data_IF_227559218694
#
_entry.id   IF_227559218694
#
_cell.length_a   1.000
_cell.length_b   1.000
_cell.length_c   1.000
_cell.angle_alpha   90.00
_cell.angle_beta   90.00
_cell.angle_gamma   90.00
#
_symmetry.space_group_name_H-M   'P 1'
#
loop_
_entity.id
_entity.type
_entity.pdbx_description
1 polymer ?
#
# COMPACT_ATOMS: atom_id res chain seq x y z
N UNK A 1 -15.11 -42.99 21.67
CA UNK A 1 -13.81 -42.62 22.26
C UNK A 1 -14.45 -41.19 21.40
N UNK A 2 -13.99 -40.28 22.15
CA UNK A 2 -14.68 -38.93 20.89
C UNK A 2 -13.70 -38.04 20.59
N UNK A 3 -12.30 -39.06 20.07
CA UNK A 3 -11.56 -38.19 18.94
C UNK A 3 -11.97 -38.50 17.76
N UNK A 4 -12.95 -39.34 17.74
CA UNK A 4 -13.19 -39.74 15.92
C UNK A 4 -13.98 -39.06 15.51
N UNK A 5 -15.33 -37.55 15.90
CA UNK A 5 -16.26 -37.07 15.79
C UNK A 5 -15.64 -35.54 15.04
N UNK A 6 -14.68 -35.09 15.44
CA UNK A 6 -14.05 -34.08 14.89
C UNK A 6 -12.88 -34.31 13.53
N UNK A 7 -12.91 -35.06 13.04
CA UNK A 7 -11.32 -35.35 11.68
C UNK A 7 -12.07 -35.27 10.54
N UNK A 8 -12.86 -34.30 10.74
CA UNK A 8 -13.39 -33.96 8.70
C UNK A 8 -13.39 -32.07 8.87
N UNK A 9 -14.85 -31.83 9.46
CA UNK A 9 -15.19 -30.47 9.35
C UNK A 9 -14.32 -29.38 9.76
N UNK A 10 -13.54 -30.00 11.01
CA UNK A 10 -13.43 -28.94 12.02
C UNK A 10 -11.75 -28.83 11.78
N UNK A 11 -11.13 -29.82 11.67
CA UNK A 11 -9.72 -29.94 10.56
C UNK A 11 -9.16 -28.67 9.66
N UNK A 12 -10.43 -28.97 8.69
CA UNK A 12 -10.49 -28.31 7.47
C UNK A 12 -10.90 -26.93 7.27
N UNK A 13 -12.13 -26.38 8.74
CA UNK A 13 -12.20 -25.12 8.84
C UNK A 13 -10.92 -24.94 9.20
N UNK A 14 -10.26 -24.89 10.47
CA UNK A 14 -9.24 -24.79 11.15
C UNK A 14 -8.31 -24.32 9.73
N UNK A 15 -7.57 -25.28 9.06
CA UNK A 15 -6.25 -25.06 7.94
C UNK A 15 -6.95 -24.16 7.15
N UNK A 16 -7.91 -23.88 6.66
CA UNK A 16 -8.87 -22.51 6.09
C UNK A 16 -8.42 -21.10 6.90
N UNK A 17 -8.79 -21.31 7.99
CA UNK A 17 -8.59 -20.16 8.81
C UNK A 17 -7.19 -19.83 9.14
N UNK A 18 -6.13 -20.47 9.49
CA UNK A 18 -4.86 -20.73 9.86
C UNK A 18 -4.43 -20.05 8.51
N UNK A 19 -4.98 -20.65 7.11
CA UNK A 19 -4.03 -19.96 6.05
C UNK A 19 -4.59 -18.42 5.78
N UNK A 20 -6.14 -18.06 5.51
CA UNK A 20 -6.55 -16.85 5.76
C UNK A 20 -5.55 -16.11 6.66
N UNK A 21 -5.80 -16.15 7.83
CA UNK A 21 -4.59 -15.38 8.31
C UNK A 21 -3.32 -15.05 8.57
N UNK A 22 -2.45 -15.79 7.96
CA UNK A 22 -1.41 -15.91 7.23
C UNK A 22 -1.07 -15.02 6.20
N UNK A 23 -2.39 -15.31 5.43
CA UNK A 23 -2.25 -14.60 4.11
C UNK A 23 -2.60 -13.25 4.47
N UNK A 24 -3.59 -12.94 5.52
CA UNK A 24 -3.84 -11.39 6.16
C UNK A 24 -2.76 -10.72 6.52
N UNK A 25 -2.00 -11.47 7.38
CA UNK A 25 -0.19 -10.97 7.96
C UNK A 25 0.46 -10.90 6.84
N UNK A 26 0.55 -10.94 6.11
CA UNK A 26 1.53 -11.06 4.69
C UNK A 26 1.29 -9.74 4.24
N UNK A 27 -0.04 -9.74 4.07
CA UNK A 27 -1.13 -8.85 2.98
C UNK A 27 -0.56 -7.50 3.71
N UNK A 28 -1.09 -7.97 5.46
CA UNK A 28 -0.59 -6.86 6.29
C UNK A 28 0.53 -5.67 6.12
N UNK A 29 1.89 -7.04 6.32
CA UNK A 29 3.39 -6.61 6.53
C UNK A 29 3.58 -5.69 5.43
N UNK A 30 2.66 -5.97 3.75
CA UNK A 30 3.82 -5.43 2.77
C UNK A 30 2.61 -4.07 2.79
N UNK A 31 1.34 -4.08 3.02
CA UNK A 31 0.29 -2.87 3.07
C UNK A 31 1.10 -1.50 4.03
N UNK A 32 1.59 -2.35 5.25
CA UNK A 32 2.58 -1.81 6.14
C UNK A 32 3.82 -0.81 5.31
N UNK A 33 4.65 -1.59 4.86
CA UNK A 33 5.79 -1.53 3.93
C UNK A 33 5.43 -0.47 2.86
N UNK A 34 4.13 -0.64 2.28
CA UNK A 34 4.16 0.15 0.77
C UNK A 34 3.67 1.79 1.70
N UNK A 35 2.93 1.66 2.66
CA UNK A 35 2.48 2.62 3.62
C UNK A 35 3.57 3.96 4.39
N UNK A 36 4.65 2.98 4.85
CA UNK A 36 5.51 3.33 5.04
C UNK A 36 6.43 4.04 4.19
N UNK A 37 6.86 3.33 2.99
CA UNK A 37 7.79 3.92 1.55
C UNK A 37 6.84 5.00 1.53
N UNK A 38 5.35 5.02 0.97
CA UNK A 38 4.60 6.23 0.21
C UNK A 38 4.74 7.23 1.60
N UNK A 39 4.71 7.31 2.78
CA UNK A 39 5.04 8.25 3.75
C UNK A 39 6.11 9.06 3.58
N UNK A 40 7.19 8.03 2.95
CA UNK A 40 8.58 8.51 3.01
C UNK A 40 8.93 9.69 1.71
N UNK A 41 7.90 8.53 0.85
CA UNK A 41 8.46 9.60 -0.48
C UNK A 41 7.66 10.81 -0.81
N UNK A 42 6.45 11.04 0.11
CA UNK A 42 5.69 12.16 -0.17
C UNK A 42 6.80 13.23 0.47
N UNK A 43 7.30 12.81 1.75
CA UNK A 43 8.32 13.78 2.26
C UNK A 43 9.34 14.24 1.41
N UNK A 44 10.27 13.13 1.12
CA UNK A 44 10.97 13.62 0.08
C UNK A 44 10.31 14.98 -0.94
N UNK A 45 9.48 14.14 -1.40
CA UNK A 45 8.58 15.20 -2.53
C UNK A 45 8.45 16.78 -2.17
N UNK A 46 7.95 16.35 -0.74
CA UNK A 46 8.08 18.13 -0.35
C UNK A 46 6.20 18.35 -0.47
N UNK A 47 5.51 17.28 -0.07
CA UNK A 47 3.89 17.51 -0.60
C UNK A 47 3.09 17.86 1.00
N UNK A 48 3.96 18.01 1.83
CA UNK A 48 3.62 18.36 3.42
C UNK A 48 2.57 17.12 4.19
N UNK A 49 1.88 16.24 3.14
CA UNK A 49 1.60 14.81 3.76
C UNK A 49 1.93 14.51 5.31
N UNK A 50 3.77 14.46 5.38
CA UNK A 50 4.31 13.86 6.31
C UNK A 50 4.33 15.00 7.59
N UNK A 51 4.37 16.54 6.82
CA UNK A 51 4.22 17.52 8.03
C UNK A 51 2.90 17.49 8.86
N UNK A 52 2.03 16.98 8.23
CA UNK A 52 0.26 16.73 9.06
C UNK A 52 0.36 16.03 9.58
N UNK A 53 0.61 14.69 9.56
CA UNK A 53 0.92 13.58 10.57
C UNK A 53 1.87 13.64 11.28
N UNK A 54 2.97 13.89 11.40
CA UNK A 54 4.33 14.15 12.39
C UNK A 54 4.78 16.04 12.28
N UNK A 55 4.60 16.41 13.49
CA UNK A 55 5.32 17.73 13.93
C UNK A 55 6.49 17.54 14.53
N UNK A 56 7.31 16.79 13.82
CA UNK A 56 8.94 16.81 14.56
C UNK A 56 9.41 16.55 12.85
N UNK A 57 10.33 17.22 12.33
CA UNK A 57 11.09 17.49 11.21
C UNK A 57 10.24 17.61 10.09
N UNK A 58 9.92 18.61 10.29
CA UNK A 58 8.88 18.98 9.11
C UNK A 58 9.43 19.06 7.91
N UNK A 59 8.88 18.94 6.33
CA UNK A 59 9.58 19.64 5.53
C UNK A 59 9.55 21.20 5.36
N UNK A 60 10.72 22.04 4.73
CA UNK A 60 10.60 23.77 4.85
C UNK A 60 9.87 23.80 3.52
N UNK A 61 9.52 22.85 2.56
CA UNK A 61 9.07 23.40 1.27
C UNK A 61 8.92 22.36 0.13
N UNK A 62 8.37 22.44 -1.06
CA UNK A 62 8.53 21.49 -2.36
C UNK A 62 10.13 21.47 -2.38
N UNK A 63 10.57 19.99 -2.74
CA UNK A 63 11.63 19.73 -2.93
C UNK A 63 12.19 20.08 -4.16
N UNK A 64 13.08 20.83 -4.35
CA UNK A 64 13.83 21.81 -5.42
C UNK A 64 14.53 20.07 -6.50
N UNK A 65 14.51 18.73 -6.04
CA UNK A 65 15.76 18.03 -5.81
C UNK A 65 15.53 17.23 -7.65
N UNK A 66 15.94 17.38 -8.34
CA UNK A 66 15.60 17.03 -10.26
C UNK A 66 15.03 15.38 -10.41
N UNK A 67 15.63 14.85 -9.49
CA UNK A 67 15.25 13.68 -9.32
C UNK A 67 13.67 13.64 -8.94
N UNK A 68 13.06 14.46 -7.87
CA UNK A 68 11.91 14.57 -7.20
C UNK A 68 10.74 15.07 -8.53
N UNK A 69 11.63 16.03 -8.99
CA UNK A 69 10.60 16.37 -9.83
C UNK A 69 10.09 15.48 -11.46
N UNK A 70 11.48 15.05 -11.67
CA UNK A 70 11.44 13.68 -12.69
C UNK A 70 10.25 12.79 -12.38
N UNK A 71 10.44 12.63 -11.38
CA UNK A 71 9.62 11.48 -10.39
C UNK A 71 8.07 11.67 -10.45
N UNK A 72 8.08 12.97 -10.00
CA UNK A 72 6.93 13.91 -9.84
C UNK A 72 5.93 13.89 -11.18
N UNK A 73 6.67 14.15 -12.27
CA UNK A 73 6.59 14.46 -13.80
C UNK A 73 5.51 12.89 -14.70
N UNK A 74 6.90 11.75 -14.36
CA UNK A 74 6.33 10.40 -14.72
C UNK A 74 5.28 10.27 -13.82
N UNK A 75 4.94 10.35 -12.63
CA UNK A 75 3.42 10.05 -11.98
C UNK A 75 2.32 10.78 -12.96
N UNK A 76 2.40 11.86 -12.86
CA UNK A 76 1.46 12.47 -13.68
C UNK A 76 1.03 12.37 -15.04
N UNK A 77 2.39 11.35 -15.82
CA UNK A 77 2.66 11.06 -17.16
C UNK A 77 2.05 9.74 -17.22
N UNK A 78 2.03 8.94 -16.19
CA UNK A 78 1.50 7.35 -15.95
C UNK A 78 -0.12 7.60 -16.16
N UNK A 79 -0.47 8.62 -15.17
CA UNK A 79 -1.76 8.84 -14.23
C UNK A 79 -2.66 9.32 -15.55
N UNK A 80 -2.09 10.08 -16.37
CA UNK A 80 -2.76 10.72 -17.45
C UNK A 80 -3.50 9.61 -18.67
N UNK A 81 -2.22 8.47 -18.61
CA UNK A 81 -1.99 7.49 -19.71
C UNK A 81 -2.94 6.45 -19.36
N UNK A 82 -3.21 5.87 -18.04
CA UNK A 82 -4.08 4.85 -17.37
C UNK A 82 -5.57 5.79 -17.52
N UNK A 83 -5.77 7.29 -16.99
CA UNK A 83 -6.85 8.05 -17.25
C UNK A 83 -7.37 8.08 -18.58
N UNK A 84 -6.05 8.21 -19.91
CA UNK A 84 -7.07 8.04 -21.29
C UNK A 84 -7.11 6.66 -21.35
N UNK A 85 -6.50 5.39 -21.09
CA UNK A 85 -7.13 4.19 -21.40
C UNK A 85 -8.33 3.32 -20.58
N UNK A 86 -8.82 4.21 -19.38
CA UNK A 86 -9.95 4.14 -18.72
C UNK A 86 -10.98 4.46 -19.54
N UNK A 87 -11.02 5.91 -20.22
CA UNK A 87 -11.94 6.40 -20.79
C UNK A 87 -11.99 6.30 -21.89
N UNK A 88 -10.69 5.73 -22.63
CA UNK A 88 -11.18 5.38 -24.09
C UNK A 88 -11.78 4.02 -23.55
N UNK A 89 -12.05 2.95 -22.75
CA UNK A 89 -12.59 2.29 -22.60
C UNK A 89 -14.52 1.86 -22.13
N UNK A 90 -14.30 3.10 -21.83
CA UNK A 90 -15.72 3.37 -21.48
C UNK A 90 -16.98 4.28 -22.81
N UNK A 91 -16.27 4.33 -23.73
CA UNK A 91 -16.96 4.92 -25.16
C UNK A 91 -16.94 2.95 -25.81
#
# INVERSE_FOLDING_TARGET
GLYTQGIGEEELAMDVAIGLHALSADLSYALIAIHVVAALYSRIKGEGVWTSMVPVFTEKGPSTNAYVEKAAALEHRALQKVESFVASKKE
#
